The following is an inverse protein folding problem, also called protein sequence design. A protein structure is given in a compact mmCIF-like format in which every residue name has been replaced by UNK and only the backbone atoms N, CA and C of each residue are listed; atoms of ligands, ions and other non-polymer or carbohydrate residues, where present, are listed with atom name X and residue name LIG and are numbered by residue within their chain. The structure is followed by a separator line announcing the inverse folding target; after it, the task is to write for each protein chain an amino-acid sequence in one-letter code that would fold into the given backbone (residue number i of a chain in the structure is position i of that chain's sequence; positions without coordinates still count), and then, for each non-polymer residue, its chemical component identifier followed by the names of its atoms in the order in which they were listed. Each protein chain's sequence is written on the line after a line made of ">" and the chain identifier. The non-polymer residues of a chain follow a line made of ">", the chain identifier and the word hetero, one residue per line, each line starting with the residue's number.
data_IF_109707799687
#
_entry.id   IF_109707799687
#
_cell.length_a   1.000
_cell.length_b   1.000
_cell.length_c   1.000
_cell.angle_alpha   90.00
_cell.angle_beta   90.00
_cell.angle_gamma   90.00
#
_symmetry.space_group_name_H-M   'P 1'
#
loop_
_entity.id
_entity.type
_entity.pdbx_description
1 polymer ?
#
# COMPACT_ATOMS: atom_id res chain seq x y z
N UNK A 1 -17.48 6.67 -19.63
CA UNK A 1 -16.45 6.51 -20.73
C UNK A 1 -15.46 5.92 -20.39
N UNK A 2 -15.04 4.79 -20.41
CA UNK A 2 -13.71 4.31 -19.60
C UNK A 2 -12.73 3.84 -21.14
N UNK A 3 -11.61 4.40 -20.40
CA UNK A 3 -10.30 4.62 -21.79
C UNK A 3 -9.88 3.05 -22.41
N UNK A 4 -10.12 3.23 -22.93
CA UNK A 4 -9.05 1.73 -24.06
C UNK A 4 -7.95 1.79 -23.41
N UNK A 5 -7.47 0.88 -22.37
CA UNK A 5 -5.68 1.12 -22.18
C UNK A 5 -4.79 1.18 -23.40
N UNK A 6 -5.38 0.40 -24.45
CA UNK A 6 -4.26 -0.32 -25.46
C UNK A 6 -4.81 0.79 -26.92
N UNK A 7 -5.68 1.55 -26.44
CA UNK A 7 -6.24 2.77 -27.94
C UNK A 7 -6.22 3.93 -27.39
N UNK A 8 -6.32 4.56 -26.64
CA UNK A 8 -6.67 5.70 -26.07
C UNK A 8 -5.62 6.85 -26.15
N UNK A 9 -5.00 7.76 -26.14
CA UNK A 9 -3.92 8.93 -25.72
C UNK A 9 -3.75 8.49 -24.03
N UNK A 10 -1.97 8.28 -24.34
CA UNK A 10 -1.26 7.52 -23.44
C UNK A 10 -1.41 8.64 -22.11
N UNK A 11 -1.35 9.76 -21.90
CA UNK A 11 -1.12 10.40 -20.58
C UNK A 11 -2.23 10.34 -20.11
N UNK A 12 -3.99 10.90 -20.91
CA UNK A 12 -4.95 11.28 -21.00
C UNK A 12 -5.51 9.69 -20.28
N UNK A 13 -5.20 8.69 -20.56
CA UNK A 13 -5.53 7.60 -20.23
C UNK A 13 -4.72 6.50 -18.82
N UNK A 14 -3.64 7.22 -18.87
CA UNK A 14 -2.51 6.95 -17.33
C UNK A 14 -3.46 7.88 -16.79
N UNK A 15 -3.43 8.98 -16.95
CA UNK A 15 -4.10 10.56 -15.56
C UNK A 15 -5.50 9.56 -15.15
N UNK A 16 -6.45 9.18 -15.75
CA UNK A 16 -7.88 9.26 -15.76
C UNK A 16 -7.64 8.02 -14.84
N UNK A 17 -7.00 6.90 -14.91
CA UNK A 17 -6.54 5.80 -14.05
C UNK A 17 -6.39 5.81 -13.10
N UNK A 18 -4.91 7.04 -12.99
CA UNK A 18 -4.06 6.94 -11.99
C UNK A 18 -4.89 7.94 -10.21
N UNK A 19 -6.09 9.06 -10.99
CA UNK A 19 -6.21 10.04 -10.14
C UNK A 19 -7.19 9.70 -8.79
N UNK A 20 -7.93 8.82 -9.63
CA UNK A 20 -8.99 8.17 -8.54
C UNK A 20 -8.45 7.11 -6.92
N UNK A 21 -7.24 6.31 -7.91
CA UNK A 21 -6.36 5.41 -7.21
C UNK A 21 -5.86 6.92 -6.10
N UNK A 22 -4.82 7.59 -6.59
CA UNK A 22 -4.24 8.15 -5.70
C UNK A 22 -4.65 8.99 -4.62
N UNK A 23 -6.57 9.40 -5.01
CA UNK A 23 -7.84 9.60 -4.21
C UNK A 23 -7.86 9.00 -3.42
N UNK A 24 -8.17 7.59 -3.66
CA UNK A 24 -8.34 6.69 -3.09
C UNK A 24 -7.49 6.49 -1.88
N UNK A 25 -5.92 6.11 -2.35
CA UNK A 25 -5.06 6.21 -1.24
C UNK A 25 -4.61 7.44 -0.01
N UNK A 26 -5.62 8.62 -0.52
CA UNK A 26 -5.51 10.13 0.50
C UNK A 26 -6.17 9.81 1.17
N UNK A 27 -7.65 9.22 1.01
CA UNK A 27 -8.89 8.79 2.09
C UNK A 27 -8.39 7.56 2.76
N UNK A 28 -7.23 6.72 2.68
CA UNK A 28 -7.04 5.89 3.45
C UNK A 28 -6.09 6.16 4.18
N UNK A 29 -5.26 7.38 3.97
CA UNK A 29 -4.41 8.20 4.95
C UNK A 29 -5.51 9.05 5.46
N UNK A 30 -6.14 9.58 5.62
CA UNK A 30 -7.44 10.48 6.20
C UNK A 30 -8.68 9.54 7.10
N UNK A 31 -8.68 8.19 6.67
CA UNK A 31 -9.18 7.07 7.39
C UNK A 31 -8.50 6.62 8.65
N UNK A 32 -7.14 6.12 8.49
CA UNK A 32 -6.13 6.19 9.41
C UNK A 32 -6.05 7.50 10.48
N UNK A 33 -5.99 8.54 10.32
CA UNK A 33 -5.85 9.88 10.77
C UNK A 33 -7.04 9.90 11.62
N UNK A 34 -8.45 9.86 11.36
CA UNK A 34 -9.44 10.20 12.02
C UNK A 34 -10.08 9.03 12.88
N UNK A 35 -9.48 7.75 12.82
CA UNK A 35 -9.93 6.73 13.33
C UNK A 35 -8.75 6.63 14.59
N UNK A 36 -7.48 7.12 14.11
CA UNK A 36 -6.74 7.41 15.11
C UNK A 36 -7.17 8.46 16.36
N UNK A 37 -7.48 9.72 15.96
CA UNK A 37 -8.66 10.76 17.13
C UNK A 37 -9.48 10.29 17.50
N UNK A 38 -10.51 9.34 17.26
CA UNK A 38 -11.47 8.85 17.92
C UNK A 38 -10.83 8.25 18.76
N UNK A 39 -9.47 7.19 18.44
CA UNK A 39 -9.13 6.33 19.52
C UNK A 39 -8.53 7.07 20.69
N UNK A 40 -7.83 7.77 20.18
CA UNK A 40 -6.86 8.93 21.47
C UNK A 40 -7.96 9.48 22.38
N UNK A 41 -8.93 9.96 21.94
CA UNK A 41 -10.20 10.01 23.43
C UNK A 41 -10.78 9.35 24.22
N UNK A 42 -9.85 8.11 23.88
CA UNK A 42 -10.04 7.09 24.63
C UNK A 42 -8.86 6.47 25.65
N UNK A 43 -7.63 7.38 25.77
CA UNK A 43 -6.39 7.90 26.41
C UNK A 43 -5.09 6.86 25.57
N UNK A 44 -3.99 7.33 26.16
CA UNK A 44 -3.00 6.61 25.50
C UNK A 44 -2.69 5.00 25.35
N UNK A 45 -3.21 4.38 26.56
CA UNK A 45 -3.34 3.11 26.67
C UNK A 45 -4.37 2.57 25.36
N UNK A 46 -5.44 3.41 25.04
CA UNK A 46 -6.25 2.85 23.77
C UNK A 46 -5.78 2.78 22.38
N UNK A 47 -4.55 4.38 22.59
CA UNK A 47 -4.08 4.16 21.20
C UNK A 47 -3.13 3.09 21.23
N UNK A 48 -2.03 2.49 22.25
CA UNK A 48 -1.17 1.85 22.33
C UNK A 48 -1.11 0.50 21.67
N UNK A 49 -2.98 -0.07 22.30
CA UNK A 49 -2.98 -1.18 22.32
C UNK A 49 -3.43 -1.93 20.92
N UNK A 50 -4.37 -0.59 20.36
CA UNK A 50 -4.78 -0.48 18.59
C UNK A 50 -3.68 -0.17 17.93
N UNK A 51 -2.40 0.45 18.26
CA UNK A 51 -1.30 0.64 17.58
C UNK A 51 -0.28 -0.85 17.02
N UNK A 52 -0.51 -1.45 18.20
CA UNK A 52 -0.03 -2.62 18.40
C UNK A 52 -1.12 -3.59 17.65
N UNK A 53 -1.84 -3.78 17.91
CA UNK A 53 -3.21 -4.19 16.94
C UNK A 53 -2.94 -4.28 15.47
N UNK A 54 -2.78 -2.67 14.99
CA UNK A 54 -3.06 -2.23 13.99
C UNK A 54 -1.35 -3.02 12.92
N UNK A 55 -0.30 -3.13 13.67
CA UNK A 55 0.77 -3.73 13.19
C UNK A 55 0.55 -5.48 12.49
N UNK A 56 -0.16 -6.14 12.99
CA UNK A 56 -0.67 -7.44 12.52
C UNK A 56 -1.61 -7.53 11.22
N UNK A 57 -2.40 -6.18 11.33
CA UNK A 57 -3.01 -5.64 10.00
C UNK A 57 -2.54 -5.55 8.83
N UNK A 58 -1.57 -4.41 9.11
CA UNK A 58 -0.11 -3.91 8.53
C UNK A 58 0.52 -4.97 7.88
N UNK A 59 0.83 -6.20 8.17
CA UNK A 59 1.41 -7.07 8.07
C UNK A 59 0.62 -8.12 6.80
N UNK A 60 -0.88 -8.16 7.49
CA UNK A 60 -1.22 -9.10 6.57
C UNK A 60 -1.81 -8.34 4.98
N UNK A 61 -1.82 -6.70 5.18
CA UNK A 61 -1.54 -6.16 3.60
C UNK A 61 -0.26 -6.75 2.73
N UNK A 62 0.80 -7.39 3.38
CA UNK A 62 1.93 -7.89 2.44
C UNK A 62 1.54 -9.03 1.87
N UNK A 63 0.76 -10.08 2.79
CA UNK A 63 0.20 -11.29 2.38
C UNK A 63 -0.94 -10.94 1.10
N UNK A 64 -1.60 -10.36 1.43
CA UNK A 64 -2.93 -9.83 0.55
C UNK A 64 -2.68 -9.04 -0.77
N UNK A 65 -1.40 -8.08 -0.91
CA UNK A 65 -0.93 -7.86 -2.07
C UNK A 65 -0.49 -9.25 -3.07
N UNK A 66 -0.34 -10.73 -2.83
CA UNK A 66 0.18 -11.54 -3.25
C UNK A 66 -1.34 -11.99 -4.51
N UNK A 67 -2.64 -11.65 -3.95
CA UNK A 67 -3.56 -12.66 -4.41
C UNK A 67 -4.01 -11.07 -5.80
N UNK A 68 -3.70 -9.46 -4.87
CA UNK A 68 -3.96 -8.58 -5.76
C UNK A 68 -3.08 -8.28 -7.06
N UNK A 69 -1.62 -8.26 -6.68
CA UNK A 69 -0.57 -8.36 -7.82
C UNK A 69 -0.84 -9.40 -8.56
N UNK A 70 -0.70 -10.66 -7.89
CA UNK A 70 -0.69 -11.72 -8.90
C UNK A 70 -2.12 -11.95 -10.06
N UNK A 71 -3.20 -11.66 -9.55
CA UNK A 71 -4.50 -11.30 -10.29
C UNK A 71 -4.19 -10.24 -11.27
N UNK A 72 -4.20 -9.20 -10.47
CA UNK A 72 -4.26 -7.97 -11.52
C UNK A 72 -3.19 -7.84 -12.41
N UNK A 73 -2.01 -8.71 -12.69
CA UNK A 73 -1.27 -9.07 -14.08
C UNK A 73 -1.41 -9.40 -14.82
N UNK A 74 -2.00 -10.50 -14.26
CA UNK A 74 -2.29 -11.79 -15.70
C UNK A 74 -3.57 -11.30 -15.69
N UNK A 75 -4.71 -10.98 -15.22
CA UNK A 75 -6.24 -10.31 -15.89
C UNK A 75 -6.08 -9.69 -16.73
N UNK A 76 -4.99 -8.56 -16.42
CA UNK A 76 -4.60 -7.40 -17.29
C UNK A 76 -3.79 -7.69 -18.68
N UNK A 77 -3.21 -8.35 -18.70
CA UNK A 77 -2.21 -9.15 -19.61
C UNK A 77 -3.17 -10.10 -20.76
N UNK A 78 -4.34 -10.92 -19.84
CA UNK A 78 -5.05 -11.56 -20.52
C UNK A 78 -5.91 -10.64 -21.24
N UNK A 79 -6.65 -9.74 -20.87
CA UNK A 79 -7.65 -8.69 -21.93
C UNK A 79 -6.89 -7.88 -22.71
N UNK A 80 -5.24 -8.08 -22.42
CA UNK A 80 -4.63 -7.13 -23.69
C UNK A 80 -4.60 -7.98 -24.52
N UNK A 81 -4.43 -9.51 -24.62
CA UNK A 81 -4.53 -10.29 -25.39
C UNK A 81 -5.61 -10.82 -25.88
N UNK A 82 -6.48 -10.31 -25.73
CA UNK A 82 -8.45 -10.67 -26.06
C UNK A 82 -8.76 -11.97 -25.42
N UNK A 83 -8.22 -12.88 -24.87
CA UNK A 83 -8.44 -13.71 -23.89
C UNK A 83 -9.16 -13.77 -22.24
N UNK A 84 -10.57 -13.59 -22.82
CA UNK A 84 -11.18 -12.89 -21.68
C UNK A 84 -11.51 -14.77 -20.61
N UNK A 85 -11.81 -15.54 -21.51
CA UNK A 85 -11.85 -16.86 -20.65
C UNK A 85 -10.68 -17.13 -19.66
N UNK A 86 -9.47 -16.78 -19.91
CA UNK A 86 -8.02 -16.94 -19.22
C UNK A 86 -8.50 -15.86 -17.84
N UNK A 87 -8.14 -14.16 -18.90
CA UNK A 87 -8.68 -13.71 -18.08
C UNK A 87 -9.61 -13.52 -16.60
N UNK A 88 -11.17 -14.14 -17.31
CA UNK A 88 -11.71 -14.66 -15.76
C UNK A 88 -11.58 -16.09 -14.72
N UNK A 89 -10.20 -17.01 -15.61
CA UNK A 89 -9.97 -18.13 -14.83
C UNK A 89 -8.76 -17.19 -14.08
N UNK A 90 -8.32 -16.30 -14.13
CA UNK A 90 -7.43 -15.94 -13.55
C UNK A 90 -7.98 -15.20 -11.78
N UNK A 91 -8.94 -14.48 -12.69
CA UNK A 91 -10.11 -13.04 -11.98
C UNK A 91 -10.41 -14.28 -10.54
N UNK A 92 -10.71 -15.36 -10.71
CA UNK A 92 -11.79 -16.36 -10.30
C UNK A 92 -10.57 -17.12 -9.46
N UNK A 93 -9.49 -17.68 -9.53
CA UNK A 93 -8.20 -17.71 -8.88
C UNK A 93 -8.02 -16.76 -8.01
N UNK A 94 -7.64 -15.07 -7.96
CA UNK A 94 -7.13 -14.02 -7.64
C UNK A 94 -8.37 -13.92 -6.06
N UNK A 95 -9.94 -14.05 -6.51
CA UNK A 95 -10.81 -13.98 -5.58
C UNK A 95 -10.97 -15.34 -4.47
N UNK A 96 -10.62 -16.75 -5.08
CA UNK A 96 -10.40 -17.46 -4.14
C UNK A 96 -9.48 -17.64 -3.17
N UNK A 97 -8.01 -17.53 -3.95
CA UNK A 97 -6.91 -17.19 -2.75
C UNK A 97 -7.37 -16.04 -2.32
N UNK A 98 -7.56 -15.35 -2.10
CA UNK A 98 -8.10 -13.53 -1.29
C UNK A 98 -8.71 -14.22 -0.39
N UNK A 99 -9.73 -14.94 -0.54
CA UNK A 99 -11.01 -15.61 0.40
C UNK A 99 -9.89 -16.48 1.22
N UNK A 100 -9.52 -17.20 0.93
CA UNK A 100 -8.67 -18.69 1.68
C UNK A 100 -7.62 -17.78 2.57
N UNK A 101 -6.47 -16.91 2.00
CA UNK A 101 -5.80 -16.47 2.87
C UNK A 101 -6.33 -15.55 3.89
N UNK A 102 -7.33 -14.71 3.72
CA UNK A 102 -7.91 -13.56 4.34
C UNK A 102 -8.42 -14.48 5.81
N UNK A 103 -9.19 -15.85 4.99
CA UNK A 103 -9.98 -16.76 6.26
C UNK A 103 -9.20 -17.55 7.10
N UNK A 104 -7.99 -17.98 6.77
CA UNK A 104 -6.96 -18.58 7.07
C UNK A 104 -6.35 -17.80 8.20
N UNK A 105 -5.66 -16.70 7.77
CA UNK A 105 -5.12 -15.50 8.67
C UNK A 105 -6.33 -15.42 9.64
N UNK A 106 -7.15 -14.83 9.62
CA UNK A 106 -8.41 -15.21 10.39
C UNK A 106 -8.56 -15.45 11.36
N UNK A 107 -8.87 -17.14 11.13
CA UNK A 107 -8.60 -18.10 11.99
C UNK A 107 -7.22 -18.15 12.63
N UNK A 108 -6.16 -18.23 12.18
CA UNK A 108 -4.77 -18.48 12.90
C UNK A 108 -4.74 -17.13 13.70
N UNK A 109 -5.67 -15.71 13.45
CA UNK A 109 -5.22 -14.86 14.16
C UNK A 109 -5.78 -14.65 15.62
N UNK A 110 -7.29 -15.20 15.69
CA UNK A 110 -8.33 -15.88 16.57
C UNK A 110 -7.37 -16.82 17.39
N UNK A 111 -7.09 -18.00 17.23
CA UNK A 111 -6.17 -18.86 17.60
C UNK A 111 -5.19 -18.63 18.52
N UNK A 112 -4.13 -17.63 17.82
CA UNK A 112 -2.95 -16.78 18.70
C UNK A 112 -2.96 -15.91 18.63
N UNK A 113 -3.95 -15.04 18.77
CA UNK A 113 -3.91 -13.73 19.61
C UNK A 113 -3.28 -13.46 20.44
N UNK A 114 -3.39 -14.38 21.63
CA UNK A 114 -2.50 -14.07 22.97
C UNK A 114 -0.68 -14.27 22.58
N UNK A 115 -0.38 -15.08 22.48
CA UNK A 115 0.92 -15.15 21.52
C UNK A 115 1.27 -13.72 20.38
N UNK A 116 0.21 -13.51 19.59
CA UNK A 116 1.03 -12.30 19.02
C UNK A 116 1.25 -11.11 19.49
N UNK A 117 -0.12 -10.84 20.82
CA UNK A 117 0.28 -9.86 21.22
C UNK A 117 1.42 -9.75 22.57
N UNK A 118 1.31 -11.04 23.07
CA UNK A 118 2.23 -11.48 23.86
C UNK A 118 3.95 -11.34 23.67
N UNK A 119 4.43 -11.28 22.78
CA UNK A 119 5.26 -10.84 21.77
C UNK A 119 5.92 -9.36 22.30
N UNK A 120 4.76 -8.33 22.07
CA UNK A 120 5.40 -6.98 22.31
C UNK A 120 5.50 -6.81 23.95
N UNK A 121 5.31 -7.99 24.67
CA UNK A 121 5.11 -7.46 26.00
C UNK A 121 4.67 -6.02 27.19
N UNK A 122 3.76 -5.92 26.86
CA UNK A 122 2.96 -4.94 27.05
C UNK A 122 2.84 -5.03 28.26
N UNK A 123 3.43 -3.64 29.27
CA UNK A 123 3.49 -3.76 30.43
C UNK A 123 1.79 -3.18 31.20
N UNK A 124 1.23 -2.33 30.46
CA UNK A 124 -0.06 -2.15 31.28
C UNK A 124 -1.23 -3.25 30.75
N UNK A 125 -2.01 -3.53 31.84
CA UNK A 125 -3.13 -4.24 31.40
C UNK A 125 -4.23 -4.19 30.44
N UNK A 126 -4.31 -3.05 30.67
CA UNK A 126 -5.31 -2.12 29.68
C UNK A 126 -4.87 -1.84 28.29
N UNK A 127 -3.92 -1.41 27.86
CA UNK A 127 -3.20 -1.36 26.46
C UNK A 127 -3.32 -3.00 26.27
N UNK A 128 -2.56 -3.83 26.61
CA UNK A 128 -2.71 -5.40 26.70
C UNK A 128 -4.23 -5.94 26.37
N UNK A 129 -5.35 -5.66 27.12
CA UNK A 129 -6.87 -5.80 26.84
C UNK A 129 -7.32 -5.27 25.42
N UNK A 130 -6.52 -4.29 25.26
CA UNK A 130 -7.29 -3.17 24.09
C UNK A 130 -6.18 -3.78 22.99
N UNK A 131 -5.27 -4.32 22.90
CA UNK A 131 -4.80 -4.92 21.92
C UNK A 131 -5.81 -5.92 21.45
N UNK A 132 -5.71 -6.94 22.63
CA UNK A 132 -5.97 -8.28 22.45
C UNK A 132 -7.57 -8.05 21.59
N UNK A 133 -8.50 -7.38 21.88
CA UNK A 133 -9.40 -7.02 21.81
C UNK A 133 -9.80 -6.46 20.26
N UNK A 134 -8.90 -5.77 19.86
CA UNK A 134 -8.97 -5.14 18.64
C UNK A 134 -8.04 -5.89 17.93
N UNK A 135 -7.14 -6.78 17.92
CA UNK A 135 -6.64 -7.80 16.68
C UNK A 135 -7.50 -8.56 16.70
N UNK A 136 -8.42 -9.44 17.61
CA UNK A 136 -9.19 -10.58 17.78
C UNK A 136 -10.55 -10.29 16.82
N UNK A 137 -11.10 -8.93 16.51
CA UNK A 137 -11.94 -8.25 15.63
C UNK A 137 -11.53 -8.39 14.16
N UNK A 138 -10.16 -7.16 14.07
CA UNK A 138 -9.84 -6.84 13.24
C UNK A 138 -9.38 -7.60 11.97
N UNK A 139 -8.05 -8.43 13.06
CA UNK A 139 -7.45 -9.86 12.27
C UNK A 139 -8.51 -10.56 12.12
N UNK A 140 -9.88 -11.03 13.14
CA UNK A 140 -10.34 -12.20 12.97
C UNK A 140 -11.30 -12.30 11.43
N UNK A 141 -12.03 -11.22 11.24
CA UNK A 141 -12.35 -10.49 10.20
C UNK A 141 -11.80 -9.87 9.23
N UNK A 142 -10.45 -10.12 9.11
CA UNK A 142 -9.19 -9.43 7.41
C UNK A 142 -10.05 -9.85 6.30
N UNK A 143 -10.62 -11.18 6.33
CA UNK A 143 -10.91 -11.52 5.05
C UNK A 143 -11.79 -10.51 4.17
N UNK A 144 -12.50 -9.78 4.47
CA UNK A 144 -13.24 -8.70 3.81
C UNK A 144 -11.72 -7.35 3.48
N UNK A 145 -10.93 -7.03 3.83
CA UNK A 145 -9.71 -6.64 3.91
C UNK A 145 -8.64 -6.87 2.58
N UNK A 146 -8.64 -8.48 2.30
CA UNK A 146 -7.99 -8.61 1.30
C UNK A 146 -9.03 -9.50 0.54
N UNK A 147 -10.00 -9.34 0.53
CA UNK A 147 -11.11 -9.31 -1.14
C UNK A 147 -11.31 -7.95 -2.02
N UNK A 148 -11.44 -6.63 -0.85
CA UNK A 148 -11.38 -5.57 -1.21
C UNK A 148 -10.14 -4.97 -1.82
N UNK A 149 -8.95 -5.28 -1.09
CA UNK A 149 -7.56 -5.35 -2.14
C UNK A 149 -7.52 -6.05 -3.35
N UNK A 150 -8.36 -7.04 -3.40
CA UNK A 150 -8.19 -7.98 -4.89
C UNK A 150 -8.89 -7.65 -5.52
N UNK A 151 -10.03 -7.48 -5.17
CA UNK A 151 -11.37 -6.73 -6.06
C UNK A 151 -10.54 -5.42 -6.70
N UNK A 152 -10.05 -4.24 -5.59
CA UNK A 152 -9.18 -3.38 -6.37
C UNK A 152 -8.08 -3.11 -7.30
N UNK A 153 -7.76 -4.16 -7.48
CA UNK A 153 -6.47 -4.87 -8.43
C UNK A 153 -6.92 -5.30 -9.49
N UNK A 154 -8.00 -6.27 -9.82
CA UNK A 154 -9.05 -6.69 -10.90
C UNK A 154 -9.92 -5.90 -11.30
N UNK A 155 -10.54 -4.48 -10.55
CA UNK A 155 -11.25 -3.44 -11.30
C UNK A 155 -9.65 -2.66 -12.53
N UNK A 156 -8.76 -2.28 -11.56
CA UNK A 156 -7.17 -1.68 -12.16
C UNK A 156 -6.99 -2.53 -13.11
N UNK A 157 -7.30 -3.50 -13.19
CA UNK A 157 -6.75 -4.42 -14.46
C UNK A 157 -7.44 -4.71 -15.71
N UNK A 158 -8.33 -4.05 -15.39
CA UNK A 158 -9.65 -3.94 -16.31
C UNK A 158 -10.12 -2.56 -16.53
N UNK A 159 -9.17 -1.42 -16.32
CA UNK A 159 -8.61 0.10 -16.43
C UNK A 159 -10.28 0.67 -15.75
N UNK A 160 -11.08 0.18 -14.79
CA UNK A 160 -12.02 0.68 -13.81
C UNK A 160 -11.04 0.92 -12.61
N UNK A 161 -10.92 2.41 -12.30
CA UNK A 161 -10.19 3.12 -10.65
C UNK A 161 -11.60 3.57 -10.04
N UNK A 162 -12.81 4.00 -11.21
CA UNK A 162 -13.68 4.95 -10.59
C UNK A 162 -14.20 4.16 -9.03
N UNK A 163 -14.73 2.93 -9.64
CA UNK A 163 -15.45 1.57 -9.14
C UNK A 163 -14.82 1.61 -7.40
N UNK A 164 -13.85 1.44 -7.21
CA UNK A 164 -13.01 1.18 -6.51
C UNK A 164 -12.81 2.87 -5.43
N UNK A 165 -12.53 3.62 -5.96
CA UNK A 165 -12.62 5.02 -5.55
C UNK A 165 -13.76 5.42 -4.73
N UNK A 166 -14.76 5.22 -5.24
CA UNK A 166 -16.36 5.21 -5.16
C UNK A 166 -16.88 4.60 -3.66
N UNK A 167 -16.42 3.17 -3.84
CA UNK A 167 -16.51 2.15 -2.75
C UNK A 167 -15.57 2.59 -1.26
N UNK A 168 -14.47 2.78 -1.60
CA UNK A 168 -13.35 3.35 -0.38
C UNK A 168 -14.37 4.49 -0.13
N UNK A 169 -14.71 5.67 -0.98
CA UNK A 169 -15.40 6.72 -0.50
C UNK A 169 -16.56 6.48 0.56
N UNK A 170 -17.71 5.87 -0.35
CA UNK A 170 -18.37 5.15 0.97
C UNK A 170 -18.10 4.45 2.36
N UNK A 171 -17.35 3.88 1.85
CA UNK A 171 -16.32 3.22 3.18
C UNK A 171 -15.89 4.30 4.33
N UNK A 172 -14.96 5.46 3.89
CA UNK A 172 -14.30 5.89 4.18
C UNK A 172 -15.86 6.54 5.29
N UNK A 173 -16.31 7.33 4.35
CA UNK A 173 -17.73 8.31 5.01
C UNK A 173 -18.97 7.16 6.19
N UNK A 174 -19.06 5.78 5.93
CA UNK A 174 -19.21 4.93 6.75
C UNK A 174 -18.53 4.55 8.21
N UNK A 175 -17.25 4.80 8.22
CA UNK A 175 -16.37 4.85 8.92
C UNK A 175 -16.46 5.70 10.14
N UNK A 176 -16.17 7.41 9.46
CA UNK A 176 -15.76 8.15 9.68
C UNK A 176 -17.73 8.63 10.75
N UNK A 177 -18.47 7.90 10.53
CA UNK A 177 -20.02 7.84 11.07
C UNK A 177 -20.12 7.09 12.29
N UNK A 178 -19.74 5.94 11.76
CA UNK A 178 -19.56 4.42 13.34
C UNK A 178 -18.59 4.13 13.95
N UNK A 179 -17.62 5.42 13.81
CA UNK A 179 -16.44 5.36 15.09
C UNK A 179 -17.04 6.29 16.34
N UNK A 180 -17.31 7.42 16.18
CA UNK A 180 -17.91 8.13 17.42
C UNK A 180 -19.16 7.39 17.69
N UNK A 181 -20.30 7.03 17.30
CA UNK A 181 -21.07 6.19 17.14
C UNK A 181 -20.68 4.90 18.18
N UNK A 182 -19.59 4.15 18.09
CA UNK A 182 -19.44 3.30 18.77
C UNK A 182 -18.32 3.36 19.48
N UNK A 183 -17.56 4.00 19.31
CA UNK A 183 -16.19 4.29 20.15
C UNK A 183 -17.00 4.90 21.51
N UNK A 184 -17.51 5.84 21.32
CA UNK A 184 -18.32 7.34 21.89
C UNK A 184 -19.35 6.50 23.34
N UNK A 185 -20.21 5.45 22.36
CA UNK A 185 -21.49 5.22 22.74
C UNK A 185 -22.55 6.59 22.34
N UNK A 186 -22.73 7.16 21.05
CA UNK A 186 -23.50 7.94 21.08
C UNK A 186 -25.02 7.82 20.45
N UNK A 187 -26.25 8.36 21.25
CA UNK A 187 -27.18 8.04 20.99
C UNK A 187 -27.75 6.70 21.57
N UNK A 188 -28.36 5.70 21.06
CA UNK A 188 -29.09 4.41 21.55
C UNK A 188 -27.88 3.13 21.71
N UNK A 189 -26.64 3.63 21.06
CA UNK A 189 -25.55 2.66 21.21
C UNK A 189 -24.61 2.48 22.23
N UNK A 190 -24.15 1.69 23.03
CA UNK A 190 -23.24 1.43 24.45
C UNK A 190 -22.10 1.55 23.73
N UNK A 191 -21.63 2.20 24.26
CA UNK A 191 -19.98 2.78 24.67
C UNK A 191 -19.42 1.60 24.29
N UNK A 192 -18.61 1.04 23.20
CA UNK A 192 -17.90 -0.45 23.09
C UNK A 192 -16.47 0.15 23.09
N UNK A 193 -15.99 1.40 23.04
CA UNK A 193 -14.02 1.61 22.58
C UNK A 193 -13.40 1.17 22.08
N UNK A 194 -12.31 0.88 22.47
CA UNK A 194 -11.52 -0.44 21.17
C UNK A 194 -12.00 -1.20 20.81
N UNK A 195 -13.17 -1.59 21.16
CA UNK A 195 -13.44 -3.04 20.61
C UNK A 195 -14.89 -2.48 18.91
N UNK A 196 -15.74 -1.22 19.74
CA UNK A 196 -16.02 -0.33 18.83
C UNK A 196 -15.72 0.42 17.67
N UNK A 197 -14.12 0.98 17.99
CA UNK A 197 -13.05 1.23 16.87
C UNK A 197 -13.13 -0.31 15.48
N UNK A 198 -12.64 -1.39 16.38
CA UNK A 198 -12.30 -2.59 15.39
C UNK A 198 -13.67 -3.01 14.63
N UNK A 199 -15.53 -2.80 15.23
CA UNK A 199 -16.38 -3.27 14.51
C UNK A 199 -16.49 -1.63 13.15
N UNK A 200 -16.60 -0.50 13.30
CA UNK A 200 -16.48 0.06 12.79
C UNK A 200 -15.58 -0.22 11.38
N UNK A 201 -14.25 -0.42 11.45
CA UNK A 201 -13.64 -0.88 10.45
C UNK A 201 -13.74 -1.77 9.84
N UNK A 202 -14.04 -3.12 10.64
CA UNK A 202 -14.55 -4.07 9.58
C UNK A 202 -15.48 -3.70 9.01
N UNK A 203 -16.77 -3.04 9.68
CA UNK A 203 -18.06 -2.98 8.81
C UNK A 203 -17.74 -2.31 7.57
N UNK A 204 -17.13 -0.90 7.43
CA UNK A 204 -16.62 -0.18 6.46
C UNK A 204 -16.19 -0.93 5.49
N UNK A 205 -15.01 -1.84 6.21
CA UNK A 205 -14.45 -3.30 4.94
C UNK A 205 -15.43 -3.70 3.89
N UNK A 206 -15.97 -4.22 4.68
CA UNK A 206 -17.50 -4.96 4.22
C UNK A 206 -18.45 -4.27 3.27
N UNK A 207 -18.86 -3.19 3.63
CA UNK A 207 -19.47 -2.11 3.26
C UNK A 207 -18.25 -2.17 1.91
N UNK A 208 -17.86 -1.78 1.49
CA UNK A 208 -16.48 -1.35 0.30
C UNK A 208 -16.95 -3.00 -0.57
N UNK A 209 -16.56 -3.26 0.05
CA UNK A 209 -16.46 -5.13 -0.46
C UNK A 209 -18.02 -5.36 -1.57
N UNK A 210 -18.69 -5.22 -0.71
CA UNK A 210 -20.35 -5.13 -1.16
C UNK A 210 -20.35 -4.74 -2.35
N UNK A 211 -20.06 -3.15 -2.03
CA UNK A 211 -20.32 -2.10 -3.34
C UNK A 211 -19.36 -2.46 -4.47
N UNK A 212 -18.29 -3.30 -4.33
CA UNK A 212 -17.81 -3.82 -5.62
C UNK A 212 -18.24 -4.81 -6.05
N UNK A 213 -18.08 -5.82 -5.13
CA UNK A 213 -19.24 -7.27 -6.03
C UNK A 213 -20.52 -6.50 -6.41
N UNK A 214 -21.55 -5.34 -6.08
CA UNK A 214 -22.57 -4.80 -6.71
C UNK A 214 -22.26 -4.10 -8.15
N UNK A 215 -21.34 -3.57 -7.86
CA UNK A 215 -20.72 -2.99 -9.33
C UNK A 215 -20.59 -3.75 -9.86
N UNK A 216 -19.73 -5.22 -9.73
CA UNK A 216 -20.07 -6.72 -10.72
C UNK A 216 -21.51 -6.90 -11.86
N UNK A 217 -22.37 -6.98 -10.74
CA UNK A 217 -23.53 -7.39 -10.77
C UNK A 217 -23.91 -6.26 -11.97
N UNK A 218 -23.98 -4.82 -11.48
CA UNK A 218 -25.05 -3.30 -12.42
C UNK A 218 -24.29 -3.38 -13.59
N UNK A 219 -22.89 -3.53 -13.67
CA UNK A 219 -22.01 -3.11 -14.78
C UNK A 219 -22.42 -3.67 -15.98
N UNK A 220 -23.47 -2.86 -16.76
CA UNK A 220 -23.34 -3.29 -18.19
C UNK A 220 -22.83 -4.14 -18.93
N UNK A 221 -21.23 -3.87 -19.09
CA UNK A 221 -20.20 -4.16 -19.85
C UNK A 221 -20.05 -5.99 -19.11
N UNK A 222 -19.30 -6.42 -20.00
CA UNK A 222 -18.81 -7.85 -19.70
C UNK A 222 -17.69 -7.62 -18.98
N UNK A 223 -18.36 -7.36 -17.23
CA UNK A 223 -16.92 -7.65 -16.36
C UNK A 223 -16.57 -8.51 -16.39
N UNK A 224 -14.84 -8.93 -16.51
CA UNK A 224 -14.34 -10.32 -16.31
C UNK A 224 -14.63 -10.86 -15.00
N UNK A 225 -15.00 -10.51 -13.97
CA UNK A 225 -16.06 -11.22 -12.93
C UNK A 225 -17.15 -11.68 -12.69
N UNK A 226 -17.57 -11.12 -13.65
CA UNK A 226 -19.24 -11.88 -13.71
C UNK A 226 -19.06 -13.12 -14.20
N UNK A 227 -19.67 -13.87 -13.52
CA UNK A 227 -20.20 -15.41 -12.88
C UNK A 227 -18.92 -15.97 -11.87
N UNK A 228 -17.93 -15.20 -11.29
CA UNK A 228 -16.95 -15.65 -10.08
C UNK A 228 -17.65 -16.46 -8.83
N UNK A 229 -17.45 -17.94 -8.95
CA UNK A 229 -17.87 -19.09 -7.79
C UNK A 229 -16.62 -19.24 -6.80
N UNK A 230 -16.85 -18.44 -5.81
CA UNK A 230 -16.11 -19.24 -4.75
C UNK A 230 -15.79 -20.37 -4.21
N UNK A 231 -16.05 -21.66 -4.46
CA UNK A 231 -16.17 -22.77 -4.20
C UNK A 231 -15.81 -23.88 -5.83
N UNK A 232 -15.77 -23.18 -6.73
CA UNK A 232 -15.76 -23.79 -8.08
C UNK A 232 -14.34 -24.41 -7.95
N UNK A 233 -13.93 -25.70 -8.64
CA UNK A 233 -12.53 -25.82 -8.80
C UNK A 233 -11.89 -25.33 -9.92
N UNK A 234 -10.91 -24.38 -9.64
CA UNK A 234 -9.86 -23.77 -10.58
C UNK A 234 -8.39 -24.72 -10.96
N UNK A 235 -8.18 -24.63 -12.17
CA UNK A 235 -7.06 -25.54 -13.26
C UNK A 235 -5.88 -24.76 -11.88
N UNK A 236 -4.65 -25.45 -11.43
CA UNK A 236 -3.61 -25.21 -11.03
C UNK A 236 -2.76 -24.30 -11.48
N UNK A 237 -3.27 -24.20 -12.44
CA UNK A 237 -1.55 -23.54 -13.67
C UNK A 237 -2.33 -21.65 -13.23
N UNK A 238 -3.59 -21.70 -13.17
CA UNK A 238 -4.11 -20.08 -12.14
C UNK A 238 -3.93 -20.03 -11.53
N UNK A 239 -3.45 -20.60 -10.45
CA UNK A 239 -2.92 -20.49 -8.63
C UNK A 239 -1.18 -20.34 -9.08
N UNK A 240 -0.66 -21.36 -9.74
CA UNK A 240 0.59 -21.19 -10.01
C UNK A 240 1.11 -19.92 -10.50
N UNK A 241 0.24 -19.62 -11.47
CA UNK A 241 -0.16 -18.15 -11.98
C UNK A 241 0.70 -16.89 -10.94
N UNK A 242 -0.61 -17.06 -10.40
CA UNK A 242 -0.63 -15.83 -9.57
C UNK A 242 0.35 -15.70 -8.51
N UNK A 243 0.74 -16.87 -7.78
CA UNK A 243 2.14 -17.29 -6.50
C UNK A 243 2.99 -16.70 -7.36
N UNK A 244 3.47 -17.09 -8.55
CA UNK A 244 4.87 -16.98 -9.44
C UNK A 244 5.00 -15.43 -9.19
N UNK A 245 4.08 -14.53 -9.55
CA UNK A 245 4.04 -13.22 -9.24
C UNK A 245 3.85 -12.54 -8.14
N UNK A 246 2.81 -13.03 -7.13
CA UNK A 246 2.27 -12.39 -6.39
C UNK A 246 3.18 -12.95 -4.43
N UNK A 247 4.18 -13.88 -4.72
CA UNK A 247 4.80 -14.56 -3.54
C UNK A 247 5.76 -13.33 -3.35
N UNK A 248 6.71 -13.15 -4.36
CA UNK A 248 8.02 -12.51 -4.46
C UNK A 248 7.29 -11.08 -4.26
N UNK A 249 6.14 -10.35 -4.66
CA UNK A 249 5.63 -8.91 -3.92
C UNK A 249 5.16 -9.06 -2.41
N UNK A 250 4.81 -10.28 -1.99
CA UNK A 250 4.60 -10.56 -0.29
C UNK A 250 5.66 -10.26 0.13
N UNK A 251 6.60 -11.48 -0.33
CA UNK A 251 8.29 -11.09 0.50
C UNK A 251 8.70 -9.93 0.31
N UNK A 252 8.65 -9.09 -0.67
CA UNK A 252 9.05 -7.45 -0.72
C UNK A 252 8.32 -7.33 0.15
N UNK A 253 6.84 -6.73 0.46
CA UNK A 253 6.73 -6.52 1.58
C UNK A 253 6.87 -6.48 2.70
N UNK A 254 7.16 -7.54 3.19
CA UNK A 254 6.82 -8.19 4.47
C UNK A 254 8.30 -7.53 5.00
N UNK A 255 9.22 -8.17 4.11
CA UNK A 255 10.99 -7.85 4.27
C UNK A 255 10.76 -5.81 4.30
N UNK A 256 10.07 -5.22 3.65
CA UNK A 256 9.85 -3.59 3.95
C UNK A 256 9.98 -3.13 5.42
N UNK A 257 8.36 -3.79 5.60
CA UNK A 257 7.84 -3.81 6.64
C UNK A 257 9.00 -4.14 7.97
N UNK A 258 9.63 -5.12 8.25
CA UNK A 258 10.70 -5.88 9.16
C UNK A 258 11.96 -4.91 8.87
N UNK A 259 12.25 -4.60 8.08
CA UNK A 259 14.08 -3.55 8.03
C UNK A 259 13.23 -2.15 8.61
N UNK A 260 12.04 -1.76 7.93
CA UNK A 260 11.51 -0.60 8.62
C UNK A 260 11.40 -0.51 9.88
N UNK A 261 10.60 -1.02 10.80
CA UNK A 261 10.77 -1.91 12.70
C UNK A 261 12.34 -2.20 12.71
N UNK A 262 13.13 -2.52 12.59
CA UNK A 262 14.54 -2.22 12.79
C UNK A 262 15.43 -1.00 12.82
N UNK A 263 15.11 -0.29 12.16
CA UNK A 263 15.54 1.10 12.11
C UNK A 263 14.70 1.84 12.47
N UNK A 264 13.67 2.22 12.77
CA UNK A 264 12.95 2.95 13.61
C UNK A 264 13.49 2.30 15.13
N UNK A 265 14.06 1.31 15.48
CA UNK A 265 14.46 0.56 16.70
C UNK A 265 15.84 1.29 17.22
N UNK A 266 16.52 1.76 16.00
CA UNK A 266 18.22 2.16 16.05
C UNK A 266 18.16 3.62 16.17
N UNK A 267 16.80 3.84 15.52
CA UNK A 267 16.13 5.43 15.55
C UNK A 267 15.95 5.90 17.47
N UNK A 268 15.16 4.85 17.95
CA UNK A 268 14.51 4.97 19.24
C UNK A 268 15.94 5.23 20.19
N UNK A 269 17.23 4.89 19.61
CA UNK A 269 18.20 4.98 20.90
C UNK A 269 19.23 6.64 21.16
N UNK A 270 18.14 7.46 19.76
CA UNK A 270 18.81 8.87 19.91
C UNK A 270 17.66 9.48 20.19
N UNK A 271 16.55 9.16 20.97
CA UNK A 271 15.52 10.05 21.90
C UNK A 271 14.24 9.98 21.32
N UNK A 272 13.30 10.41 21.67
CA UNK A 272 11.97 10.80 22.04
C UNK A 272 11.81 11.34 20.51
N UNK A 273 12.48 12.92 20.35
CA UNK A 273 12.32 13.63 19.76
C UNK A 273 12.85 13.07 18.38
N UNK A 274 13.98 12.29 18.26
CA UNK A 274 14.27 11.37 16.61
C UNK A 274 12.79 10.38 16.64
N UNK A 275 12.37 9.84 17.17
CA UNK A 275 11.23 9.07 16.58
C UNK A 275 10.28 10.03 16.65
N UNK A 276 9.44 10.78 17.19
CA UNK A 276 8.45 11.92 16.53
C UNK A 276 8.71 12.15 15.24
N UNK A 277 10.40 12.96 14.88
CA UNK A 277 10.70 13.59 13.47
C UNK A 277 10.21 12.54 12.58
N UNK A 278 11.07 11.30 12.66
CA UNK A 278 10.98 9.95 11.83
C UNK A 278 9.50 10.05 11.69
N UNK A 279 8.36 10.17 12.45
CA UNK A 279 6.82 9.92 12.28
C UNK A 279 6.25 10.65 11.65
N UNK A 280 6.45 11.68 11.71
CA UNK A 280 5.71 13.04 11.60
C UNK A 280 6.01 13.25 9.80
N UNK A 281 7.93 12.70 9.91
CA UNK A 281 8.65 13.17 8.34
C UNK A 281 7.43 12.45 7.36
N UNK A 282 7.70 11.13 8.00
CA UNK A 282 6.80 9.43 7.10
C UNK A 282 5.42 10.32 6.66
N UNK A 283 4.75 10.66 7.62
CA UNK A 283 3.45 11.41 7.31
C UNK A 283 3.03 12.27 5.96
N UNK A 284 4.44 13.65 6.28
CA UNK A 284 4.39 14.34 5.51
C UNK A 284 5.17 13.47 3.93
N UNK A 285 6.16 12.68 3.97
CA UNK A 285 6.16 11.82 2.72
C UNK A 285 5.37 10.93 2.29
N UNK A 286 3.84 11.02 2.91
CA UNK A 286 3.17 10.01 2.26
C UNK A 286 2.57 10.64 1.66
N UNK A 287 2.33 12.26 1.47
CA UNK A 287 1.94 12.49 0.51
C UNK A 287 2.86 12.30 -0.87
N UNK A 288 4.01 12.03 -1.35
CA UNK A 288 4.46 11.85 -1.96
C UNK A 288 4.63 10.44 -2.94
N UNK A 289 4.58 10.04 -1.82
CA UNK A 289 4.78 8.22 -1.78
C UNK A 289 3.10 8.05 -2.41
N UNK A 290 1.64 8.62 -2.02
CA UNK A 290 1.10 8.01 -2.79
C UNK A 290 0.45 8.37 -3.83
N UNK A 291 1.22 9.88 -4.24
CA UNK A 291 0.98 10.18 -5.37
C UNK A 291 1.73 8.90 -6.45
N UNK A 292 2.96 9.10 -6.03
CA UNK A 292 4.08 7.50 -6.95
C UNK A 292 2.81 6.04 -6.96
N UNK A 293 2.62 6.22 -5.64
CA UNK A 293 1.85 4.54 -5.91
C UNK A 293 0.83 4.84 -6.66
N UNK A 294 -0.04 5.73 -6.75
CA UNK A 294 -1.21 5.84 -7.80
C UNK A 294 -0.93 5.73 -9.02
N UNK A 295 0.12 6.21 -9.53
CA UNK A 295 0.87 6.57 -11.04
C UNK A 295 1.39 4.92 -10.99
N UNK A 296 1.83 4.33 -10.05
CA UNK A 296 2.85 3.27 -10.63
C UNK A 296 1.35 2.14 -10.58
N UNK A 297 0.00 2.14 -9.67
CA UNK A 297 -0.65 0.86 -10.15
C UNK A 297 -1.28 1.02 -11.17
N UNK A 298 -1.97 2.11 -11.77
CA UNK A 298 -1.75 2.68 -13.03
C UNK A 298 -1.36 2.42 -14.08
N UNK A 299 -0.04 2.50 -14.01
CA UNK A 299 1.25 2.28 -15.01
C UNK A 299 0.97 0.34 -15.35
N UNK A 300 1.27 -0.13 -14.13
CA UNK A 300 1.01 -1.64 -13.87
C UNK A 300 0.15 -2.45 -14.99
N UNK A 301 -1.79 -1.82 -14.70
CA UNK A 301 -2.09 -2.26 -15.50
C UNK A 301 -2.26 -1.60 -17.29
N UNK A 302 -1.70 -0.51 -17.10
CA UNK A 302 -1.31 -0.17 -18.66
C UNK A 302 -0.25 -0.79 -18.99
N UNK A 303 0.73 -1.47 -18.58
CA UNK A 303 2.00 -1.73 -19.14
C UNK A 303 1.17 -3.45 -19.64
N UNK A 304 0.82 -4.02 -18.57
CA UNK A 304 0.28 -5.33 -18.48
C UNK A 304 -0.54 -5.57 -19.87
N UNK A 305 -1.45 -4.88 -20.02
CA UNK A 305 -2.30 -4.89 -21.12
C UNK A 305 -1.85 -4.53 -22.18
N UNK A 306 -1.18 -3.44 -22.97
CA UNK A 306 -0.67 -3.08 -23.52
C UNK A 306 0.88 -4.31 -23.99
N UNK A 307 1.00 -4.72 -22.80
CA UNK A 307 2.29 -6.39 -23.45
C UNK A 307 1.91 -7.00 -23.46
N UNK A 308 0.79 -7.38 -23.02
CA UNK A 308 -0.45 -8.90 -23.51
C UNK A 308 -0.95 -8.54 -25.16
N UNK A 309 -1.16 -7.47 -25.71
CA UNK A 309 -1.65 -6.94 -26.42
C UNK A 309 -0.07 -6.95 -27.69
N UNK A 310 0.73 -7.32 -27.28
CA UNK A 310 2.08 -7.47 -28.22
C UNK A 310 2.53 -5.73 -28.43
N UNK A 311 2.18 -4.51 -27.95
CA UNK A 311 2.45 -3.32 -28.34
C UNK A 311 3.46 -2.62 -27.51
N UNK A 312 4.77 -3.31 -28.05
CA UNK A 312 6.29 -3.00 -26.75
C UNK A 312 6.08 -1.33 -27.40
N UNK A 313 5.95 -1.08 -28.04
CA UNK A 313 5.80 0.49 -28.32
C UNK A 313 5.00 1.58 -27.28
N UNK A 314 3.78 1.06 -27.15
CA UNK A 314 3.38 2.09 -26.27
C UNK A 314 3.94 1.46 -24.92
N UNK A 315 4.06 0.19 -24.45
CA UNK A 315 4.84 0.14 -23.46
C UNK A 315 5.92 0.75 -22.70
N UNK A 316 6.98 1.17 -24.03
CA UNK A 316 8.15 2.19 -23.78
C UNK A 316 7.45 3.83 -23.79
N UNK A 317 6.58 4.38 -24.21
CA UNK A 317 5.95 5.45 -24.32
C UNK A 317 5.21 6.02 -23.15
N UNK A 318 4.28 4.94 -22.81
CA UNK A 318 3.63 4.66 -21.69
C UNK A 318 4.37 4.65 -20.52
N UNK A 319 5.68 4.09 -20.29
CA UNK A 319 6.48 4.22 -19.07
C UNK A 319 7.33 5.78 -19.18
N UNK A 320 7.71 6.18 -20.30
CA UNK A 320 8.54 7.64 -20.06
C UNK A 320 7.40 8.55 -19.93
N UNK A 321 6.19 8.67 -20.35
CA UNK A 321 4.93 9.38 -19.84
C UNK A 321 5.12 9.51 -18.62
N UNK A 322 4.67 8.56 -17.86
CA UNK A 322 4.99 8.30 -16.76
C UNK A 322 5.99 8.69 -15.35
N UNK A 323 7.07 8.38 -16.47
CA UNK A 323 8.20 8.93 -15.48
C UNK A 323 8.50 10.05 -15.50
N UNK A 324 8.61 11.44 -16.96
CA UNK A 324 8.23 12.72 -16.85
C UNK A 324 7.40 13.07 -15.69
N UNK A 325 6.11 12.74 -15.74
CA UNK A 325 4.95 13.41 -14.84
C UNK A 325 5.42 12.96 -13.24
N UNK A 326 5.56 11.45 -12.95
CA UNK A 326 6.39 11.25 -11.14
C UNK A 326 7.36 11.90 -11.53
N UNK A 327 8.12 12.00 -12.35
CA UNK A 327 9.69 12.66 -11.94
C UNK A 327 9.64 14.05 -12.20
N UNK A 328 8.80 14.67 -12.65
CA UNK A 328 8.72 16.32 -11.88
C UNK A 328 7.80 16.48 -11.00
N UNK A 329 6.68 15.93 -10.84
CA UNK A 329 6.12 15.71 -9.01
C UNK A 329 7.50 15.47 -7.77
N UNK A 330 7.62 14.50 -8.07
CA UNK A 330 9.11 14.23 -7.12
C UNK A 330 9.98 15.43 -7.04
N UNK A 331 10.64 15.91 -8.24
CA UNK A 331 11.74 17.09 -7.97
C UNK A 331 11.09 18.20 -7.36
N UNK A 332 9.18 18.06 -7.79
CA UNK A 332 8.77 19.42 -7.27
C UNK A 332 8.76 19.04 -5.85
N UNK A 333 8.28 17.92 -5.17
CA UNK A 333 8.42 17.93 -3.38
C UNK A 333 10.13 17.76 -3.06
N UNK A 334 10.89 16.96 -3.56
CA UNK A 334 12.51 17.22 -3.11
C UNK A 334 12.81 19.04 -3.05
N UNK A 335 12.19 19.66 -4.15
CA UNK A 335 12.27 21.15 -3.86
C UNK A 335 11.59 21.65 -2.68
N UNK A 336 11.03 20.82 -2.18
CA UNK A 336 10.05 22.14 -1.28
C UNK A 336 10.63 21.60 -0.09
N UNK A 337 10.73 20.14 0.06
CA UNK A 337 11.57 19.94 1.27
C UNK A 337 13.09 20.16 1.43
N UNK A 338 13.68 20.46 0.35
CA UNK A 338 15.08 21.51 0.27
C UNK A 338 15.04 22.80 0.73
N UNK A 339 14.19 23.22 0.30
CA UNK A 339 14.01 24.77 -0.26
C UNK A 339 13.29 25.45 1.03
N UNK A 340 12.50 24.64 2.13
CA UNK A 340 11.26 25.82 2.57
C UNK A 340 11.02 24.28 3.70
N UNK A 341 11.98 23.49 4.16
CA UNK A 341 11.60 22.58 5.33
C UNK A 341 11.17 23.31 6.84
N UNK A 342 11.99 24.54 7.01
CA UNK A 342 11.37 24.88 8.54
C UNK A 342 9.87 25.42 8.34
N UNK A 343 9.26 25.53 7.54
CA UNK A 343 7.77 26.54 7.46
C UNK A 343 7.28 24.84 7.61
N UNK A 344 7.42 23.65 6.85
CA UNK A 344 6.69 23.06 7.56
C UNK A 344 6.87 22.20 8.53
N UNK A 345 8.04 22.09 9.06
CA UNK A 345 8.24 21.81 10.69
C UNK A 345 7.26 22.75 11.83
N UNK A 346 7.59 23.57 11.22
CA UNK A 346 6.87 24.26 12.48
C UNK A 346 5.25 24.07 12.19
N UNK A 347 5.16 23.71 11.46
CA UNK A 347 3.34 23.04 11.01
C UNK A 347 3.15 22.23 12.52
N UNK A 348 4.04 21.40 12.74
CA UNK A 348 3.99 19.94 13.46
C UNK A 348 4.59 19.98 14.60
N UNK A 349 5.86 21.11 15.03
CA UNK A 349 6.64 21.26 16.04
C UNK A 349 6.39 22.40 16.66
N UNK A 350 6.34 22.66 17.67
CA UNK A 350 6.99 24.10 18.43
C UNK A 350 8.24 24.30 19.11
N UNK A 351 8.98 23.09 19.85
CA UNK A 351 10.22 23.21 20.21
C UNK A 351 11.18 23.04 19.12
N UNK A 352 12.14 24.50 19.71
CA UNK A 352 13.36 24.61 18.74
C UNK A 352 14.11 23.08 18.43
N UNK A 353 13.98 22.52 19.48
CA UNK A 353 15.28 21.06 18.98
C UNK A 353 14.22 20.13 18.20
N UNK A 354 13.01 20.16 18.01
CA UNK A 354 12.70 19.23 17.40
C UNK A 354 12.02 19.48 16.13
N UNK A 355 12.06 21.28 15.75
CA UNK A 355 12.24 22.16 14.67
C UNK A 355 13.35 21.18 14.13
N UNK A 356 14.35 21.81 14.43
CA UNK A 356 15.80 21.81 14.09
C UNK A 356 16.06 20.25 13.60
N UNK A 357 15.73 19.27 13.99
CA UNK A 357 16.07 17.80 13.75
C UNK A 357 15.35 17.47 12.44
N UNK A 358 13.87 18.17 12.21
CA UNK A 358 12.93 18.14 11.26
C UNK A 358 13.15 18.38 9.97
N UNK A 359 13.74 19.73 10.92
CA UNK A 359 14.74 20.11 9.19
C UNK A 359 15.63 19.32 8.28
N UNK A 360 16.40 18.61 9.23
CA UNK A 360 17.68 17.86 8.68
C UNK A 360 16.89 16.70 8.27
N UNK A 361 15.88 16.20 8.98
CA UNK A 361 15.18 15.08 8.61
C UNK A 361 14.90 15.47 6.68
N UNK A 362 13.69 16.70 6.60
CA UNK A 362 13.53 16.72 5.49
C UNK A 362 13.96 17.04 4.58
N UNK A 363 15.37 17.39 4.76
CA UNK A 363 16.65 18.11 3.82
C UNK A 363 17.10 16.81 3.27
N UNK A 364 17.46 15.65 4.09
CA UNK A 364 17.90 14.47 3.90
C UNK A 364 17.39 13.80 2.60
N UNK A 365 16.11 13.80 2.94
CA UNK A 365 14.85 12.52 2.11
C UNK A 365 14.58 13.82 1.64
N UNK A 366 14.25 15.05 1.10
CA UNK A 366 14.78 15.59 -0.09
C UNK A 366 15.30 15.04 -1.26
N UNK A 367 16.56 14.96 -0.96
CA UNK A 367 17.52 14.36 -2.06
C UNK A 367 16.99 13.01 -2.34
N UNK A 368 16.10 12.44 -1.77
CA UNK A 368 15.92 11.54 -2.14
C UNK A 368 14.17 10.56 -3.11
N UNK A 369 13.40 11.67 -2.71
CA UNK A 369 12.29 11.91 -3.12
C UNK A 369 11.90 11.66 -4.53
N UNK A 370 12.59 12.10 -5.26
CA UNK A 370 12.30 11.76 -6.97
C UNK A 370 12.72 10.56 -7.32
N UNK A 371 13.55 10.33 -6.52
CA UNK A 371 14.58 8.85 -6.80
C UNK A 371 13.35 7.88 -6.57
N UNK A 372 13.00 7.97 -5.18
CA UNK A 372 11.86 7.29 -4.60
C UNK A 372 10.38 6.65 -5.86
N UNK A 373 10.03 8.30 -6.00
CA UNK A 373 8.69 8.27 -7.31
C UNK A 373 9.24 7.78 -8.29
N UNK A 374 10.00 7.47 -8.66
CA UNK A 374 10.80 7.36 -9.91
C UNK A 374 10.80 5.50 -9.54
N UNK A 375 11.36 5.40 -8.56
CA UNK A 375 11.47 3.62 -8.13
C UNK A 375 10.11 3.03 -7.94
N UNK A 376 9.26 3.26 -7.31
CA UNK A 376 7.70 3.32 -7.21
C UNK A 376 6.82 2.94 -8.66
N UNK A 377 7.19 3.92 -9.53
CA UNK A 377 6.91 4.18 -10.76
C UNK A 377 7.48 2.92 -11.69
N UNK A 378 8.60 2.45 -11.52
CA UNK A 378 9.47 1.66 -12.46
C UNK A 378 9.02 0.30 -11.97
N UNK A 379 9.13 0.09 -10.24
CA UNK A 379 8.67 -1.28 -9.93
C UNK A 379 7.07 -1.82 -10.79
N UNK A 380 6.10 -0.92 -10.67
CA UNK A 380 5.22 -0.75 -10.98
C UNK A 380 4.48 -0.93 -12.38
N UNK A 381 5.83 -0.51 -13.21
CA UNK A 381 6.02 -0.82 -14.62
C UNK A 381 6.33 -2.00 -14.89
N UNK A 382 7.66 -2.60 -14.29
CA UNK A 382 8.18 -3.83 -14.16
C UNK A 382 7.48 -5.10 -13.90
N UNK A 383 6.69 -4.78 -12.94
CA UNK A 383 5.60 -5.58 -12.18
C UNK A 383 4.74 -6.08 -13.43
N UNK A 384 4.31 -4.91 -13.83
CA UNK A 384 2.87 -5.02 -15.33
C UNK A 384 3.93 -6.28 -16.61
N UNK A 385 4.86 -6.01 -16.39
CA UNK A 385 5.75 -6.59 -17.23
C UNK A 385 6.20 -8.11 -16.75
N UNK A 386 5.20 -8.41 -15.56
CA UNK A 386 5.10 -10.08 -14.95
C UNK A 386 6.88 -10.16 -14.11
N UNK A 387 7.71 -9.34 -14.09
CA UNK A 387 9.03 -9.76 -13.93
C UNK A 387 9.21 -9.20 -12.47
N UNK A 388 8.21 -9.51 -11.39
CA UNK A 388 7.98 -9.14 -9.81
C UNK A 388 9.43 -9.72 -9.37
N UNK A 389 9.78 -11.01 -9.45
CA UNK A 389 10.99 -12.03 -8.67
C UNK A 389 12.30 -10.42 -8.86
N UNK A 390 12.45 -10.02 -9.83
CA UNK A 390 13.61 -9.25 -10.03
C UNK A 390 13.24 -7.99 -9.32
N UNK A 391 11.81 -7.44 -9.63
CA UNK A 391 11.92 -6.00 -8.79
C UNK A 391 11.95 -6.73 -7.10
N UNK A 392 11.79 -7.78 -6.83
CA UNK A 392 11.81 -8.23 -4.98
C UNK A 392 13.39 -8.62 -4.89
N UNK A 393 13.87 -9.08 -5.71
CA UNK A 393 15.70 -9.37 -5.07
C UNK A 393 15.99 -7.97 -5.43
N UNK A 394 15.75 -6.90 -6.19
CA UNK A 394 16.34 -5.43 -6.05
C UNK A 394 16.08 -4.64 -4.85
N UNK A 395 15.01 -4.29 -4.87
CA UNK A 395 14.24 -4.23 -3.75
C UNK A 395 14.81 -4.49 -1.94
N UNK A 396 14.84 -6.02 -2.17
CA UNK A 396 15.08 -6.53 -1.03
C UNK A 396 16.40 -6.53 -0.73
N UNK A 397 17.31 -6.49 -1.54
CA UNK A 397 18.65 -6.04 -1.73
C UNK A 397 18.96 -4.74 -0.78
N UNK A 398 18.31 -4.12 -1.69
CA UNK A 398 18.71 -2.42 -1.19
C UNK A 398 18.31 -2.01 0.12
N UNK A 399 17.11 -2.81 0.62
CA UNK A 399 16.87 -1.91 1.30
C UNK A 399 16.97 -2.85 2.77
N UNK A 400 17.70 -3.98 2.56
CA UNK A 400 18.40 -4.82 3.62
C UNK A 400 20.04 -4.18 3.87
N UNK A 401 20.55 -3.61 2.94
CA UNK A 401 21.69 -2.89 2.89
C UNK A 401 21.55 -1.38 4.00
N UNK A 402 20.27 -1.13 4.16
CA UNK A 402 19.90 0.56 4.95
C UNK A 402 20.51 0.17 6.11
N UNK A 403 20.19 -1.31 7.37
CA UNK A 403 20.86 -1.92 7.87
C UNK A 403 22.35 -1.74 8.64
N UNK A 404 23.11 -2.20 7.97
CA UNK A 404 24.32 -2.10 8.15
C UNK A 404 25.14 -0.50 7.63
N UNK A 405 23.98 0.34 6.18
CA UNK A 405 24.64 1.33 6.47
C UNK A 405 24.19 2.22 7.23
N UNK A 406 23.08 2.38 7.89
CA UNK A 406 23.10 2.81 9.41
C UNK A 406 23.93 2.72 10.56
N UNK A 407 23.93 1.28 10.79
CA UNK A 407 25.06 1.57 11.80
C UNK A 407 26.45 2.15 11.11
N UNK A 408 26.97 1.69 10.11
CA UNK A 408 28.60 2.59 9.69
C UNK A 408 28.11 4.38 9.75
N UNK A 409 27.31 4.40 9.21
CA UNK A 409 26.86 5.87 8.82
C UNK A 409 26.49 6.88 10.07
N UNK A 410 25.62 5.74 10.89
CA UNK A 410 25.18 6.34 12.36
C UNK A 410 26.07 6.26 13.22
N UNK A 411 27.51 5.49 13.10
CA UNK A 411 28.52 5.75 13.84
C UNK A 411 29.39 6.92 13.46
N UNK A 412 29.47 7.10 12.76
CA UNK A 412 29.83 8.70 11.72
C UNK A 412 29.00 9.63 12.04
N UNK A 413 27.73 10.32 12.12
CA UNK A 413 27.03 11.00 11.73
C UNK A 413 25.76 10.86 12.60
N UNK A 414 25.78 10.23 13.58
CA UNK A 414 24.89 9.97 14.44
C UNK A 414 23.16 9.85 14.25
N UNK A 415 22.18 10.59 14.24
CA UNK A 415 20.72 10.37 13.73
C UNK A 415 20.86 10.28 11.68
N UNK A 416 21.38 11.42 11.81
CA UNK A 416 21.57 11.91 10.50
C UNK A 416 22.20 10.98 9.26
N UNK A 417 23.22 10.04 9.35
CA UNK A 417 23.51 8.98 9.26
C UNK A 417 22.84 7.41 9.01
N UNK A 418 21.97 7.69 9.79
CA UNK A 418 20.78 6.86 9.29
C UNK A 418 19.41 7.23 8.34
N UNK A 419 19.13 8.31 8.87
CA UNK A 419 18.32 9.17 7.54
C UNK A 419 19.29 8.98 6.11
N UNK A 420 20.68 9.87 6.35
CA UNK A 420 21.35 9.13 5.25
C UNK A 420 21.50 7.83 4.27
N UNK A 421 21.69 6.65 5.15
CA UNK A 421 22.03 5.68 4.63
C UNK A 421 20.13 5.15 4.07
N UNK A 422 19.00 5.84 4.55
CA UNK A 422 17.84 5.45 3.64
C UNK A 422 17.59 6.19 2.41
N UNK A 423 18.15 7.65 2.37
CA UNK A 423 18.23 8.74 1.13
C UNK A 423 19.14 7.86 0.24
N UNK A 424 20.27 8.10 0.11
CA UNK A 424 21.16 7.49 -0.57
C UNK A 424 21.21 5.78 -1.29
N UNK A 425 20.42 4.70 -0.54
CA UNK A 425 19.79 3.45 -0.87
C UNK A 425 18.03 3.84 -2.05
N UNK A 426 17.54 4.80 -1.17
CA UNK A 426 16.03 4.86 -2.42
C UNK A 426 16.85 5.97 -3.55
N UNK A 427 18.38 6.38 -3.76
CA UNK A 427 18.64 7.26 -4.72
C UNK A 427 19.16 5.82 -6.30
N UNK A 428 19.95 5.15 -5.24
CA UNK A 428 20.45 4.03 -5.76
C UNK A 428 19.79 3.11 -6.54
N UNK A 429 18.50 2.74 -5.64
CA UNK A 429 17.54 1.78 -6.15
C UNK A 429 16.54 2.51 -7.67
N UNK A 430 15.93 3.48 -7.13
CA UNK A 430 15.61 5.08 -8.47
C UNK A 430 16.46 4.12 -9.56
N UNK A 431 17.57 4.36 -9.75
CA UNK A 431 18.57 4.37 -10.84
C UNK A 431 18.54 3.05 -11.36
N UNK A 432 18.72 2.13 -10.40
CA UNK A 432 19.13 0.87 -10.90
C UNK A 432 17.86 0.41 -11.14
N UNK A 433 16.46 0.16 -11.06
CA UNK A 433 15.65 0.12 -11.73
C UNK A 433 14.86 0.73 -12.48
N UNK A 434 15.37 1.99 -13.11
CA UNK A 434 15.15 2.50 -14.31
C UNK A 434 16.44 1.97 -15.26
N UNK A 435 17.70 1.86 -15.53
CA UNK A 435 18.01 1.55 -16.05
C UNK A 435 17.74 0.15 -16.43
N UNK A 436 17.34 -1.19 -15.24
CA UNK A 436 16.60 -2.30 -15.37
C UNK A 436 15.71 -2.55 -16.82
N UNK A 437 14.48 -1.65 -16.02
CA UNK A 437 13.56 -1.24 -17.14
C UNK A 437 14.35 -1.02 -18.42
N UNK A 438 14.96 -0.29 -19.05
CA UNK A 438 15.30 0.52 -20.08
C UNK A 438 16.04 -0.93 -20.87
N UNK A 439 16.74 -1.36 -20.25
CA UNK A 439 17.49 -2.48 -20.38
C UNK A 439 16.75 -3.98 -21.36
N UNK A 440 15.75 -4.33 -20.28
CA UNK A 440 14.98 -5.06 -20.84
C UNK A 440 13.53 -4.82 -22.15
N UNK A 441 13.70 -3.47 -22.02
CA UNK A 441 13.08 -3.00 -23.52
C UNK A 441 13.73 -3.06 -24.67
N UNK A 442 14.95 -2.78 -24.63
CA UNK A 442 15.65 -2.26 -25.12
C UNK A 442 16.33 -3.57 -26.25
N UNK A 443 16.17 -4.87 -25.32
CA UNK A 443 16.38 -6.38 -25.65
C UNK A 443 15.28 -7.13 -26.51
N UNK A 444 14.83 -6.51 -27.03
CA UNK A 444 13.17 -6.78 -26.96
C UNK A 444 12.59 -6.32 -28.96
N UNK A 445 13.57 -5.35 -29.26
CA UNK A 445 13.73 -4.91 -30.99
C UNK A 445 13.47 -6.73 -31.79
#
# INVERSE_FOLDING_TARGET
>A
MEGNLTKDPILKTLTKLAVPIMASSFLGTLYNITDMAWIGLLGSKAVAGVGVGGMFTWLSQGLAAMARMGGQVHVAQCIGRGDRDKAHGFAQAAVQLAAFMGMAYGILSLLFTRQMIGFFQLADAQAHAAAMSYTRIACGLIVFSFMTLTLTGLYTAQGDSKTPFIANLVGLATNMVLDPVLILGVGMFPKLGVVGAAIATVTAQAIVMSIMIVGIVIQKKENVLKGTRLLAKIPREYLQGICKIGIPTAIQGMAYCAISMVLTRMISGYGAEAVATQRVGGQIESISWNTADGFAAALNAFIAQNYGAGKNDRVKKGYKASLWTVGIWGLLISAVFICIPEPIARIFFYEPKAIATSVEYLIIIGFSEAFMCVELTTVGALSGLGRTRLCSIISIAFTSARIPLSIILGGIMGLDGIWWAISSTSIVKGIIFTCTFLWITRKRR
#
